data_IF_405898780435
#
_entry.id   IF_405898780435
#
_cell.length_a   1.000
_cell.length_b   1.000
_cell.length_c   1.000
_cell.angle_alpha   90.00
_cell.angle_beta   90.00
_cell.angle_gamma   90.00
#
_symmetry.space_group_name_H-M   'P 1'
#
loop_
_entity.id
_entity.type
_entity.pdbx_description
1 polymer ?
#
# COMPACT_ATOMS: atom_id res chain seq x y z
N UNK A 1 18.50 0.63 -18.17
CA UNK A 1 17.44 0.78 -17.16
C UNK A 1 16.39 -0.18 -16.71
N UNK A 2 16.04 -0.55 -15.94
CA UNK A 2 15.55 -1.41 -16.00
C UNK A 2 13.73 -1.03 -16.37
N UNK A 3 12.99 -2.06 -17.09
CA UNK A 3 11.66 -1.96 -17.63
C UNK A 3 10.62 -1.47 -16.63
N UNK A 4 9.66 -0.38 -16.37
CA UNK A 4 8.81 0.18 -15.84
C UNK A 4 7.52 -0.42 -16.39
N UNK A 5 6.18 -0.93 -16.30
CA UNK A 5 4.95 -1.31 -16.95
C UNK A 5 4.62 0.36 -16.97
N UNK A 6 3.15 0.33 -17.60
CA UNK A 6 2.44 2.00 -17.55
C UNK A 6 1.62 1.35 -16.55
N UNK A 7 2.01 2.68 -15.91
CA UNK A 7 1.24 3.58 -14.53
C UNK A 7 -0.03 3.96 -15.47
N UNK A 8 -0.72 3.20 -14.28
CA UNK A 8 -2.32 4.24 -14.85
C UNK A 8 -2.51 5.46 -14.47
N UNK A 9 -3.63 5.95 -15.89
CA UNK A 9 -3.90 7.59 -15.42
C UNK A 9 -5.07 7.61 -14.02
N UNK A 10 -4.97 8.72 -13.63
CA UNK A 10 -5.86 8.89 -12.61
C UNK A 10 -7.78 8.63 -12.90
N UNK A 11 -7.80 8.92 -14.32
CA UNK A 11 -9.20 8.42 -14.40
C UNK A 11 -9.54 6.90 -14.56
N UNK A 12 -8.34 6.28 -14.24
CA UNK A 12 -8.69 4.43 -14.28
C UNK A 12 -9.34 3.45 -13.23
N UNK A 13 -9.76 5.21 -11.94
CA UNK A 13 -10.32 4.74 -11.09
C UNK A 13 -10.86 5.64 -10.25
N UNK A 14 -11.89 4.73 -9.70
CA UNK A 14 -13.12 5.72 -8.77
C UNK A 14 -11.91 6.19 -7.36
N UNK A 15 -12.10 7.34 -7.31
CA UNK A 15 -11.64 7.81 -5.56
C UNK A 15 -12.35 8.72 -5.12
N UNK A 16 -12.61 8.39 -3.36
CA UNK A 16 -13.28 9.49 -3.09
C UNK A 16 -12.12 9.70 -1.58
N UNK A 17 -12.29 10.68 -1.10
CA UNK A 17 -11.98 11.69 0.00
C UNK A 17 -12.79 12.37 0.66
N UNK A 18 -12.98 12.03 2.77
CA UNK A 18 -13.99 13.03 3.38
C UNK A 18 -13.50 12.66 4.63
N UNK A 19 -13.97 14.00 5.30
CA UNK A 19 -13.98 13.98 6.48
C UNK A 19 -14.61 13.07 7.37
N UNK A 20 -13.74 12.21 8.23
CA UNK A 20 -15.61 11.00 9.08
C UNK A 20 -15.48 11.79 10.50
N UNK A 21 -16.84 11.24 11.22
CA UNK A 21 -16.93 11.53 12.61
C UNK A 21 -15.86 11.80 13.27
N UNK A 22 -15.08 12.48 14.10
CA UNK A 22 -14.48 12.85 15.87
C UNK A 22 -13.08 13.31 14.44
N UNK A 23 -13.26 14.04 13.35
CA UNK A 23 -12.03 15.04 12.97
C UNK A 23 -11.11 13.74 11.99
N UNK A 24 -11.26 12.52 11.68
CA UNK A 24 -10.27 11.48 11.25
C UNK A 24 -10.88 12.08 9.57
N UNK A 25 -9.66 11.53 9.17
CA UNK A 25 -9.71 11.53 7.25
C UNK A 25 -10.29 9.71 6.80
N UNK A 26 -10.74 10.23 5.58
CA UNK A 26 -11.02 8.41 4.42
C UNK A 26 -10.56 8.83 3.21
N UNK A 27 -9.89 8.67 3.13
CA UNK A 27 -9.62 7.79 1.37
C UNK A 27 -9.91 6.63 0.60
N UNK A 28 -10.83 6.48 -0.22
CA UNK A 28 -10.95 5.17 -0.79
C UNK A 28 -11.12 5.08 -2.28
N UNK A 29 -10.13 4.38 -2.83
CA UNK A 29 -9.96 3.92 -4.25
C UNK A 29 -10.12 3.12 -4.65
N UNK A 30 -11.08 2.74 -5.47
CA UNK A 30 -11.45 1.46 -6.36
C UNK A 30 -11.20 1.83 -7.33
N UNK A 31 -10.35 0.52 -7.73
CA UNK A 31 -8.88 0.42 -8.75
C UNK A 31 -9.74 -0.19 -10.06
N UNK A 32 -10.00 -0.14 -11.13
CA UNK A 32 -9.98 -1.01 -12.44
C UNK A 32 -9.56 -2.37 -12.09
N UNK A 33 -10.28 -3.14 -12.75
CA UNK A 33 -9.86 -4.74 -12.73
C UNK A 33 -8.95 -4.69 -12.91
N UNK A 34 -7.88 -5.59 -12.37
CA UNK A 34 -6.36 -6.35 -12.72
C UNK A 34 -6.91 -7.69 -13.44
N UNK A 35 -6.50 -7.34 -14.57
CA UNK A 35 -7.28 -8.15 -15.58
C UNK A 35 -6.25 -9.50 -15.71
N UNK A 36 -6.53 -10.75 -15.55
CA UNK A 36 -5.42 -12.16 -15.39
C UNK A 36 -4.93 -12.34 -14.45
N UNK A 37 -4.90 -11.44 -13.52
CA UNK A 37 -4.35 -11.65 -11.67
C UNK A 37 -5.35 -11.99 -10.87
N UNK A 38 -4.53 -13.16 -10.17
CA UNK A 38 -5.63 -14.13 -9.20
C UNK A 38 -4.73 -13.64 -8.20
N UNK A 39 -5.60 -13.86 -6.85
CA UNK A 39 -5.22 -14.09 -5.59
C UNK A 39 -4.23 -14.04 -4.96
N UNK A 40 -3.53 -15.50 -5.47
CA UNK A 40 -2.61 -15.66 -5.71
C UNK A 40 -1.20 -15.09 -5.77
N UNK A 41 -1.45 -14.34 -6.43
CA UNK A 41 -0.08 -13.71 -7.07
C UNK A 41 -0.16 -12.36 -6.40
N UNK A 42 -0.99 -11.42 -5.95
CA UNK A 42 -1.14 -10.24 -4.90
C UNK A 42 -0.73 -11.01 -3.74
N UNK A 43 -1.32 -11.94 -2.99
CA UNK A 43 -0.11 -12.29 -2.13
C UNK A 43 1.29 -13.17 -2.02
N UNK A 44 1.24 -13.70 -2.50
CA UNK A 44 2.89 -13.90 -3.56
C UNK A 44 3.51 -12.83 -3.39
N UNK A 45 3.40 -11.59 -3.81
CA UNK A 45 4.41 -10.95 -4.53
C UNK A 45 4.00 -9.77 -3.03
N UNK A 46 2.93 -9.27 -2.24
CA UNK A 46 3.23 -9.12 -1.04
C UNK A 46 3.92 -9.63 0.01
N UNK A 47 3.95 -10.88 0.01
CA UNK A 47 5.11 -11.26 0.71
C UNK A 47 6.63 -11.33 0.17
N UNK A 48 6.82 -10.66 -1.03
CA UNK A 48 8.14 -10.85 -1.52
C UNK A 48 8.36 -9.98 -1.62
N UNK A 49 7.87 -8.50 -1.56
CA UNK A 49 7.94 -7.30 -1.68
C UNK A 49 8.97 -6.42 -1.52
N UNK A 50 9.71 -6.95 0.00
CA UNK A 50 10.97 -6.72 0.22
C UNK A 50 12.31 -7.40 -0.88
N UNK A 51 12.11 -8.20 -1.61
CA UNK A 51 13.37 -9.14 -2.55
C UNK A 51 13.74 -7.96 -3.43
N UNK A 52 14.49 -8.85 -4.22
CA UNK A 52 15.10 -8.01 -5.59
C UNK A 52 14.81 -9.12 -6.60
N UNK A 53 14.75 -8.83 -7.96
CA UNK A 53 15.18 -9.44 -8.89
C UNK A 53 16.04 -8.37 -10.04
N UNK A 54 15.94 -9.57 -11.21
CA UNK A 54 16.73 -9.12 -12.36
C UNK A 54 15.81 -9.01 -13.60
N UNK A 55 14.25 -8.96 -13.13
CA UNK A 55 13.77 -8.48 -14.41
C UNK A 55 13.32 -7.46 -15.13
N UNK A 56 13.92 -7.28 -16.31
CA UNK A 56 13.93 -6.27 -17.48
C UNK A 56 12.68 -5.81 -18.04
N UNK A 57 11.58 -6.68 -18.05
CA UNK A 57 10.32 -6.02 -18.75
C UNK A 57 10.37 -6.90 -20.11
N UNK A 58 10.92 -8.57 -19.81
CA UNK A 58 10.99 -9.46 -20.57
C UNK A 58 11.65 -11.09 -20.72
N UNK A 59 12.72 -10.45 -19.73
CA UNK A 59 13.25 -11.57 -18.57
C UNK A 59 13.81 -11.09 -17.79
N UNK A 60 14.20 -12.42 -17.60
CA UNK A 60 15.68 -12.25 -15.93
C UNK A 60 17.02 -11.87 -15.56
N UNK A 61 17.80 -11.32 -17.06
CA UNK A 61 18.91 -11.26 -17.32
C UNK A 61 19.17 -9.32 -17.34
N UNK A 62 18.35 -8.78 -16.07
CA UNK A 62 18.97 -7.30 -16.14
C UNK A 62 19.24 -7.08 -15.02
N UNK A 63 19.72 -6.08 -14.71
CA UNK A 63 20.37 -5.07 -13.63
C UNK A 63 19.46 -6.30 -12.30
N UNK A 64 20.27 -6.00 -11.14
CA UNK A 64 19.32 -5.90 -9.87
C UNK A 64 18.66 -4.81 -9.33
N UNK A 65 17.38 -5.13 -9.37
CA UNK A 65 16.61 -4.56 -8.74
C UNK A 65 15.31 -4.42 -8.02
N UNK A 66 15.24 -3.67 -6.92
CA UNK A 66 14.39 -4.01 -5.86
C UNK A 66 12.54 -4.30 -6.49
N UNK A 67 12.09 -5.51 -5.95
CA UNK A 67 10.75 -5.51 -6.63
C UNK A 67 9.79 -4.61 -5.58
N UNK A 68 9.71 -3.61 -4.46
CA UNK A 68 8.90 -2.68 -4.41
C UNK A 68 9.52 -1.79 -5.38
N UNK A 69 10.18 -1.41 -5.76
CA UNK A 69 10.12 -0.01 -7.08
C UNK A 69 10.00 -0.95 -8.56
N UNK A 70 9.63 -2.07 -9.21
CA UNK A 70 9.02 -2.88 -9.70
C UNK A 70 7.62 -2.01 -9.89
N UNK A 71 6.95 -1.74 -8.61
CA UNK A 71 5.46 -1.68 -8.20
C UNK A 71 5.39 -0.07 -8.76
N UNK A 72 6.19 0.88 -8.51
CA UNK A 72 6.19 2.54 -8.90
C UNK A 72 7.61 2.73 -8.77
N UNK A 73 8.15 3.03 -9.85
CA UNK A 73 9.65 3.01 -10.33
C UNK A 73 9.74 4.55 -9.48
N UNK A 74 9.05 5.29 -9.78
CA UNK A 74 9.46 6.93 -9.51
C UNK A 74 9.26 7.12 -8.04
N UNK A 75 8.00 6.59 -7.18
CA UNK A 75 7.83 6.90 -5.71
C UNK A 75 8.34 6.08 -4.98
N UNK A 76 8.61 4.76 -4.91
CA UNK A 76 8.73 3.25 -4.35
C UNK A 76 10.83 3.56 -4.61
N UNK A 77 10.51 3.77 -2.82
CA UNK A 77 12.33 4.01 -2.56
C UNK A 77 12.91 2.93 -1.58
N UNK A 78 12.14 1.84 -1.07
CA UNK A 78 12.65 0.93 -0.32
C UNK A 78 11.67 0.64 0.37
N UNK A 79 11.29 -1.03 0.76
CA UNK A 79 10.61 -1.71 1.91
C UNK A 79 11.74 -3.32 2.28
N UNK A 80 11.45 -2.61 3.55
CA UNK A 80 11.97 -4.07 4.23
C UNK A 80 11.37 -4.66 5.76
N UNK A 81 11.25 -5.55 5.89
CA UNK A 81 11.00 -6.53 7.07
C UNK A 81 11.62 -6.53 8.41
N UNK A 82 11.31 -5.62 8.71
CA UNK A 82 11.56 -4.83 10.54
C UNK A 82 11.76 -6.52 11.40
N UNK A 83 10.24 -6.84 10.99
CA UNK A 83 10.04 -8.36 11.84
C UNK A 83 9.04 -8.83 11.15
N UNK A 84 9.72 -10.47 10.75
CA UNK A 84 8.67 -10.89 9.63
C UNK A 84 8.22 -12.43 10.28
N UNK A 85 6.85 -12.35 10.93
CA UNK A 85 6.81 -13.66 11.46
C UNK A 85 6.02 -14.49 10.35
N UNK A 86 6.21 -16.01 10.43
CA UNK A 86 6.11 -17.30 9.21
C UNK A 86 5.11 -17.88 10.30
N UNK A 87 4.03 -18.42 9.52
CA UNK A 87 3.11 -19.83 9.70
C UNK A 87 4.46 -20.77 9.16
N UNK A 88 3.66 -22.02 9.84
CA UNK A 88 4.42 -23.44 9.59
C UNK A 88 4.91 -23.94 7.76
N UNK A 89 3.71 -22.92 7.47
CA UNK A 89 3.69 -23.41 5.32
C UNK A 89 4.40 -22.26 4.93
N UNK A 90 4.75 -20.79 5.23
CA UNK A 90 5.87 -19.94 5.13
C UNK A 90 5.32 -18.49 4.72
N UNK A 91 3.48 -18.39 5.04
CA UNK A 91 2.95 -17.32 5.05
C UNK A 91 3.40 -16.13 5.78
N UNK A 92 3.17 -15.14 5.59
CA UNK A 92 3.33 -13.94 6.38
C UNK A 92 1.95 -13.75 6.96
N UNK A 93 2.44 -13.53 9.37
CA UNK A 93 1.13 -13.62 10.01
C UNK A 93 1.08 -11.93 10.53
N UNK A 94 0.36 -11.78 10.68
CA UNK A 94 -0.40 -10.26 11.71
C UNK A 94 0.42 -10.23 12.93
N UNK A 95 1.16 -9.14 12.95
CA UNK A 95 2.00 -9.36 13.93
C UNK A 95 3.35 -8.90 13.54
N UNK A 96 3.82 -8.58 12.18
CA UNK A 96 4.95 -8.28 11.20
C UNK A 96 4.98 -6.64 11.32
N UNK A 97 5.80 -6.60 10.49
CA UNK A 97 6.50 -4.93 10.95
C UNK A 97 7.39 -5.27 9.72
N UNK A 98 6.80 -4.54 8.94
CA UNK A 98 7.57 -3.57 7.54
C UNK A 98 8.13 -2.41 7.62
N UNK A 99 9.10 -1.84 7.31
CA UNK A 99 9.29 -0.37 7.00
C UNK A 99 9.53 0.38 5.70
N UNK A 100 8.67 0.96 5.96
CA UNK A 100 8.28 1.09 4.46
C UNK A 100 8.70 3.25 3.70
N UNK A 101 9.67 3.19 2.65
CA UNK A 101 10.05 4.34 2.39
C UNK A 101 9.88 4.64 1.15
N UNK A 102 9.06 5.64 0.98
CA UNK A 102 8.74 6.28 -0.75
C UNK A 102 8.61 7.92 -0.53
N UNK A 103 7.86 7.72 -1.62
CA UNK A 103 7.58 9.43 -1.78
C UNK A 103 6.20 9.49 -2.77
N UNK A 104 5.29 10.34 -2.85
CA UNK A 104 4.44 11.09 -3.19
C UNK A 104 3.74 12.44 -3.34
N UNK A 105 3.70 13.02 -4.41
CA UNK A 105 3.61 14.22 -4.56
C UNK A 105 4.51 15.18 -4.04
N UNK A 106 5.99 14.54 -4.36
CA UNK A 106 7.27 15.20 -3.47
C UNK A 106 7.20 15.40 -2.29
N UNK A 107 6.60 14.38 -1.40
CA UNK A 107 6.31 14.19 -0.01
C UNK A 107 7.33 12.98 0.49
N UNK A 108 8.51 12.83 1.27
CA UNK A 108 8.64 11.73 1.70
C UNK A 108 8.30 11.26 2.61
N UNK A 109 7.92 9.89 2.73
CA UNK A 109 7.54 8.96 3.87
C UNK A 109 8.31 8.12 4.24
N UNK A 110 8.37 7.64 5.30
CA UNK A 110 8.91 6.68 6.07
C UNK A 110 8.50 6.18 7.20
N UNK A 111 7.56 5.24 6.98
CA UNK A 111 6.55 5.01 8.03
C UNK A 111 6.89 2.94 8.71
N UNK A 112 6.29 2.83 10.00
CA UNK A 112 6.50 1.65 10.17
C UNK A 112 5.27 0.83 9.88
N UNK A 113 4.47 -0.09 9.10
CA UNK A 113 3.20 -0.25 8.88
C UNK A 113 3.51 -1.80 9.47
N UNK A 114 2.62 -1.85 10.56
CA UNK A 114 2.35 -3.39 11.43
C UNK A 114 1.11 -3.94 10.65
N UNK A 115 1.49 -4.85 9.95
CA UNK A 115 0.17 -6.25 9.54
C UNK A 115 -0.56 -6.29 10.37
N UNK A 116 -1.92 -5.84 10.28
CA UNK A 116 -2.68 -6.08 11.29
C UNK A 116 -3.77 -6.89 10.57
N UNK A 117 -3.93 -7.39 9.96
CA UNK A 117 -4.57 -8.98 8.72
C UNK A 117 -3.52 -9.04 7.56
N UNK A 118 -3.61 -10.30 7.19
CA UNK A 118 -3.13 -10.65 5.53
C UNK A 118 -3.48 -11.82 5.33
N UNK A 119 -4.51 -11.79 4.79
CA UNK A 119 -5.11 -13.58 3.83
C UNK A 119 -5.51 -12.89 2.47
N UNK A 120 -6.15 -14.28 2.04
CA UNK A 120 -7.05 -13.99 0.67
C UNK A 120 -8.12 -13.14 0.24
N UNK A 121 -8.22 -12.06 1.42
CA UNK A 121 -9.30 -11.15 1.19
C UNK A 121 -8.70 -9.97 1.17
N UNK A 122 -7.59 -9.95 2.19
CA UNK A 122 -7.24 -8.39 2.93
C UNK A 122 -5.56 -8.72 3.10
N UNK A 123 -5.14 -7.26 2.86
CA UNK A 123 -3.68 -7.27 3.22
C UNK A 123 -3.90 -5.64 3.90
N UNK A 124 -3.84 -5.41 5.55
CA UNK A 124 -3.80 -4.66 6.41
C UNK A 124 -2.76 -3.97 6.74
N UNK A 125 -2.82 -2.54 7.05
CA UNK A 125 -1.75 -1.89 7.84
C UNK A 125 -1.98 -1.18 9.04
N UNK A 126 -1.61 -1.11 10.23
CA UNK A 126 -1.77 -0.46 11.29
C UNK A 126 -0.44 0.59 11.44
N UNK A 127 -0.64 1.82 11.48
CA UNK A 127 0.16 2.68 11.55
C UNK A 127 0.18 3.40 12.89
N UNK A 128 1.77 3.50 14.00
CA UNK A 128 1.37 3.83 14.98
C UNK A 128 2.50 4.36 15.55
N UNK A 129 1.95 5.54 16.15
CA UNK A 129 2.89 6.73 16.98
C UNK A 129 2.95 6.32 18.58
N UNK A 130 4.06 6.43 19.05
CA UNK A 130 3.82 6.46 20.52
C UNK A 130 3.07 5.07 21.02
N UNK A 131 3.38 4.16 20.73
CA UNK A 131 2.43 2.91 20.65
C UNK A 131 1.00 3.00 20.19
N UNK A 132 0.06 4.26 19.91
CA UNK A 132 -1.06 4.28 19.13
C UNK A 132 -1.45 4.12 18.08
N UNK A 133 -2.48 3.79 17.57
CA UNK A 133 -2.85 3.55 16.44
C UNK A 133 -3.46 4.55 16.03
N UNK A 134 -2.77 5.52 14.94
CA UNK A 134 -2.92 6.69 14.46
C UNK A 134 -3.55 7.08 13.04
N UNK A 135 -3.68 5.33 12.25
CA UNK A 135 -4.31 5.03 10.98
C UNK A 135 -4.31 3.76 10.60
N UNK A 136 -4.90 3.56 9.74
CA UNK A 136 -4.81 1.95 9.09
C UNK A 136 -4.83 2.21 7.29
N UNK A 137 -3.91 1.41 6.69
CA UNK A 137 -4.04 1.07 5.35
C UNK A 137 -5.19 -0.02 4.98
N UNK A 138 -5.62 -0.40 4.23
CA UNK A 138 -6.13 -2.14 3.51
C UNK A 138 -6.41 -1.58 2.41
N UNK A 139 -5.96 -2.94 1.54
CA UNK A 139 -5.76 -3.44 0.76
C UNK A 139 -6.96 -4.14 0.28
N UNK A 140 -8.09 -4.61 0.10
CA UNK A 140 -9.28 -5.11 0.04
C UNK A 140 -8.86 -5.77 -1.61
N UNK A 141 -9.21 -7.52 -1.61
CA UNK A 141 -9.46 -7.56 -2.93
C UNK A 141 -10.38 -9.12 -3.29
N UNK A 142 -10.53 -9.16 -4.13
CA UNK A 142 -11.58 -10.21 -4.38
C UNK A 142 -11.91 -10.92 -5.73
N UNK A 143 -11.36 -11.98 -6.16
CA UNK A 143 -11.45 -12.39 -7.34
C UNK A 143 -12.81 -12.65 -8.34
N UNK A 144 -12.49 -12.23 -9.49
CA UNK A 144 -13.97 -12.26 -10.28
C UNK A 144 -13.44 -13.12 -11.69
N UNK A 145 -14.13 -12.94 -12.81
CA UNK A 145 -13.79 -13.12 -13.80
C UNK A 145 -13.30 -12.37 -14.57
N UNK A 146 -12.29 -12.95 -15.17
CA UNK A 146 -10.90 -12.17 -15.91
C UNK A 146 -10.19 -11.65 -14.85
N UNK A 147 -10.04 -11.43 -13.83
CA UNK A 147 -8.64 -10.91 -13.17
C UNK A 147 -9.85 -10.47 -11.38
N UNK A 148 -8.71 -9.35 -10.92
CA UNK A 148 -8.95 -9.16 -9.03
C UNK A 148 -9.58 -7.89 -9.27
N UNK A 149 -10.50 -7.45 -8.47
CA UNK A 149 -11.12 -6.43 -7.78
C UNK A 149 -10.09 -6.23 -7.10
N UNK A 150 -9.58 -4.56 -7.25
CA UNK A 150 -8.71 -4.40 -6.11
C UNK A 150 -9.29 -2.77 -5.06
N UNK A 151 -9.26 -2.86 -3.89
CA UNK A 151 -9.86 -1.32 -3.39
C UNK A 151 -9.04 -1.15 -2.32
N UNK A 152 -8.43 0.09 -2.05
CA UNK A 152 -7.35 0.87 -0.96
C UNK A 152 -8.58 1.67 -0.15
N UNK A 153 -8.37 1.70 0.83
CA UNK A 153 -8.42 2.76 2.06
C UNK A 153 -7.93 2.96 2.79
N UNK A 154 -7.53 4.04 3.12
CA UNK A 154 -6.44 4.66 3.96
C UNK A 154 -7.81 5.91 5.32
N UNK A 155 -7.61 5.32 6.69
CA UNK A 155 -8.39 6.01 7.56
C UNK A 155 -7.06 6.73 8.25
N UNK A 156 -6.86 8.05 8.78
CA UNK A 156 -6.64 8.57 9.76
C UNK A 156 -7.15 9.25 10.31
N UNK A 157 -7.16 8.48 12.18
CA UNK A 157 -7.77 8.53 13.07
C UNK A 157 -7.02 7.84 14.37
N UNK A 158 -6.89 8.52 15.66
CA UNK A 158 -6.50 7.82 16.68
C UNK A 158 -7.83 7.78 17.29
N UNK A 159 -8.33 6.60 17.63
CA UNK A 159 -9.23 6.27 18.53
C UNK A 159 -9.44 5.97 20.27
N UNK A 160 -8.36 6.35 21.09
CA UNK A 160 -7.30 6.43 22.26
C UNK A 160 -8.42 7.27 22.97
N UNK A 161 -9.47 7.38 23.97
CA UNK A 161 -10.13 7.85 24.97
C UNK A 161 -9.34 9.13 25.37
N UNK A 162 -10.06 10.76 25.26
CA UNK A 162 -9.30 11.88 25.82
C UNK A 162 -8.82 12.30 24.97
N UNK A 163 -7.21 11.88 24.90
CA UNK A 163 -6.69 12.06 23.52
C UNK A 163 -6.61 12.45 22.15
N UNK A 164 -7.53 11.01 21.84
CA UNK A 164 -7.23 10.84 20.57
C UNK A 164 -7.80 11.54 19.31
N UNK A 165 -9.01 12.71 20.05
CA UNK A 165 -9.06 13.89 19.21
C UNK A 165 -7.96 14.83 19.09
N UNK A 166 -7.44 15.00 19.50
CA UNK A 166 -6.25 15.73 19.58
C UNK A 166 -4.94 15.18 18.59
N UNK A 167 -4.59 14.02 18.82
CA UNK A 167 -4.13 13.04 18.23
C UNK A 167 -4.30 13.07 16.55
N UNK A 168 -5.28 13.04 16.27
CA UNK A 168 -6.41 12.38 15.12
C UNK A 168 -6.36 14.24 14.12
N UNK A 169 -6.34 15.12 15.37
CA UNK A 169 -6.15 16.53 14.53
C UNK A 169 -4.85 17.09 14.28
N UNK A 170 -3.73 16.40 15.07
CA UNK A 170 -2.26 17.03 14.41
C UNK A 170 -2.19 15.96 13.17
N UNK A 171 -2.22 15.16 13.59
CA UNK A 171 -2.55 14.17 12.05
C UNK A 171 -2.87 14.58 11.02
N UNK A 172 -4.23 14.77 10.69
CA UNK A 172 -4.58 14.94 9.67
C UNK A 172 -4.09 16.41 9.46
N UNK A 173 -3.77 17.28 10.32
CA UNK A 173 -3.37 18.79 9.99
C UNK A 173 -2.33 19.25 9.33
N UNK A 174 -0.95 18.25 9.69
CA UNK A 174 0.55 18.45 9.71
C UNK A 174 1.55 17.24 8.80
N UNK A 175 0.99 15.62 9.47
CA UNK A 175 1.48 14.60 9.13
C UNK A 175 0.70 14.03 7.88
N UNK A 176 -0.77 13.84 7.40
CA UNK A 176 -1.60 13.61 6.49
C UNK A 176 -2.79 14.65 6.38
N UNK A 177 -2.38 15.47 5.85
CA UNK A 177 -2.79 17.07 5.61
C UNK A 177 -3.37 16.69 4.04
N UNK A 178 -4.82 17.16 3.67
CA UNK A 178 -5.68 16.83 2.25
C UNK A 178 -4.92 16.88 1.31
N UNK A 179 -3.79 17.54 0.62
CA UNK A 179 -3.14 17.59 -0.18
C UNK A 179 -1.97 16.56 -0.52
N UNK A 180 -1.77 16.12 0.75
CA UNK A 180 -0.69 14.85 0.69
C UNK A 180 -1.45 13.64 0.56
N UNK A 181 -2.86 13.32 0.96
CA UNK A 181 -3.58 12.78 0.45
C UNK A 181 -4.20 12.37 -0.68
N UNK A 182 -4.36 13.66 -1.01
CA UNK A 182 -4.41 13.51 -2.67
C UNK A 182 -3.64 13.06 -3.77
N UNK A 183 -2.35 13.56 -3.28
CA UNK A 183 -1.06 12.91 -3.26
C UNK A 183 -0.58 11.59 -3.25
N UNK A 184 -1.43 10.70 -2.06
CA UNK A 184 -1.71 9.38 -2.13
C UNK A 184 -2.11 8.70 -3.16
N UNK A 185 -3.55 9.04 -3.42
CA UNK A 185 -4.39 8.59 -4.19
C UNK A 185 -3.89 8.62 -5.22
N UNK A 186 -3.35 9.67 -6.05
CA UNK A 186 -3.04 9.72 -7.41
C UNK A 186 -1.84 8.35 -7.47
N UNK A 187 -0.79 8.59 -6.43
CA UNK A 187 0.21 7.55 -6.41
C UNK A 187 -0.45 5.60 -6.27
N UNK A 188 -1.25 5.58 -5.52
CA UNK A 188 -1.95 4.26 -5.47
C UNK A 188 -2.66 4.14 -6.92
N UNK A 189 -3.33 4.85 -7.79
CA UNK A 189 -4.25 4.51 -8.96
C UNK A 189 -2.92 4.21 -9.62
N UNK A 190 -1.83 4.96 -10.03
CA UNK A 190 -0.71 4.64 -11.29
C UNK A 190 -0.08 3.18 -10.73
N UNK A 191 0.20 2.85 -9.26
CA UNK A 191 0.67 1.76 -9.07
C UNK A 191 0.07 1.11 -9.68
N UNK A 192 -1.42 0.83 -9.30
CA UNK A 192 -2.06 -0.71 -9.42
C UNK A 192 -2.08 -0.84 -11.18
N UNK A 193 -1.59 -0.14 -12.23
CA UNK A 193 -1.22 -0.38 -13.93
C UNK A 193 -0.08 -1.88 -13.46
N UNK A 194 1.21 -1.56 -12.73
CA UNK A 194 2.12 -2.39 -12.64
C UNK A 194 1.66 -3.74 -12.00
N UNK A 195 0.86 -4.18 -11.60
CA UNK A 195 -0.01 -5.31 -10.54
C UNK A 195 -0.28 -6.27 -11.74
N UNK A 196 -0.80 -5.61 -13.24
CA UNK A 196 -0.77 -6.56 -13.96
C UNK A 196 0.14 -6.52 -14.79
N UNK A 197 1.16 -6.50 -15.26
CA UNK A 197 1.98 -6.56 -16.12
C UNK A 197 3.25 -7.66 -15.35
N UNK A 198 3.45 -7.12 -13.79
CA UNK A 198 4.50 -7.57 -12.65
C UNK A 198 4.41 -9.39 -11.81
N UNK A 199 2.68 -9.24 -12.04
CA UNK A 199 1.93 -10.40 -11.64
C UNK A 199 1.45 -11.35 -11.88
#
# INVERSE_FOLDING_TARGET
MGFFGLMRSLDSAESSFEKIPGGGLKATIQHALLNNVKIKHLVWWFENIDGVTTYNGQDFNGLEVDVYRLWHPHDHIKVVWKKKLLSPQGRVLPGSVMRIKETFGGYLIEENALISRFDDEEYNFDFKKFGLKVGELIHAYKEVEGGVKFKTEMTIRCETPIIGGLITWVATKFVMHEKKIKAWIQHNIEESGESEHFI
#
